data_IF_788655285933
#
_entry.id   IF_788655285933
#
_cell.length_a   1.000
_cell.length_b   1.000
_cell.length_c   1.000
_cell.angle_alpha   90.00
_cell.angle_beta   90.00
_cell.angle_gamma   90.00
#
_symmetry.space_group_name_H-M   'P 1'
#
loop_
_entity.id
_entity.type
_entity.pdbx_description
1 polymer ?
#
# COMPACT_ATOMS: atom_id res chain seq x y z
N UNK A 1 -44.73 -4.99 -30.11
CA UNK A 1 -44.28 -3.37 -29.81
C UNK A 1 -42.67 -3.16 -30.02
N UNK A 2 -42.53 -2.45 -30.92
CA UNK A 2 -42.00 -2.06 -31.96
C UNK A 2 -39.82 -1.92 -30.69
N UNK A 3 -39.71 -2.58 -32.14
CA UNK A 3 -38.14 -2.39 -32.06
C UNK A 3 -37.22 -0.95 -31.90
N UNK A 4 -36.50 -0.99 -30.76
CA UNK A 4 -35.69 0.15 -30.48
C UNK A 4 -34.57 -0.12 -31.25
N UNK A 5 -33.87 0.33 -32.60
CA UNK A 5 -32.56 0.81 -33.18
C UNK A 5 -31.70 1.73 -33.01
N UNK A 6 -30.74 1.00 -32.93
CA UNK A 6 -29.77 2.35 -32.82
C UNK A 6 -29.16 2.73 -31.99
N UNK A 7 -27.91 1.77 -30.96
CA UNK A 7 -26.83 2.73 -30.82
C UNK A 7 -25.21 2.73 -31.51
N UNK A 8 -25.24 3.33 -32.70
CA UNK A 8 -24.08 3.85 -33.11
C UNK A 8 -22.59 4.10 -32.34
N UNK A 9 -21.81 3.40 -32.07
CA UNK A 9 -20.83 4.12 -32.08
C UNK A 9 -19.55 3.05 -32.28
N UNK A 10 -18.47 2.91 -33.44
CA UNK A 10 -18.41 4.59 -34.26
C UNK A 10 -16.91 3.97 -33.69
N UNK A 11 -16.24 3.85 -34.52
CA UNK A 11 -14.73 3.90 -34.21
C UNK A 11 -13.82 2.62 -34.52
N UNK A 12 -13.99 2.48 -36.28
CA UNK A 12 -12.41 1.57 -36.30
C UNK A 12 -11.16 2.30 -36.30
N UNK A 13 -9.78 1.75 -35.92
CA UNK A 13 -8.84 2.01 -36.99
C UNK A 13 -8.34 3.48 -36.33
N UNK A 14 -7.39 2.82 -35.50
CA UNK A 14 -6.21 3.71 -35.64
C UNK A 14 -4.87 2.91 -35.03
N UNK A 15 -4.61 1.89 -36.41
CA UNK A 15 -2.79 1.57 -36.37
C UNK A 15 -2.14 2.51 -36.22
N UNK A 16 -1.32 2.80 -35.07
CA UNK A 16 -0.46 3.60 -34.91
C UNK A 16 1.05 2.73 -34.16
N UNK A 17 2.16 2.55 -35.57
CA UNK A 17 3.37 2.49 -34.91
C UNK A 17 4.10 2.03 -33.97
N UNK A 18 4.11 1.11 -34.79
CA UNK A 18 5.34 -0.14 -34.23
C UNK A 18 6.70 0.98 -33.78
N UNK A 19 7.38 1.67 -32.82
CA UNK A 19 8.19 2.19 -32.55
C UNK A 19 9.26 1.51 -31.86
N UNK A 20 10.40 1.10 -31.50
CA UNK A 20 11.14 0.48 -30.28
C UNK A 20 10.57 1.29 -28.88
N UNK A 21 10.12 0.55 -28.15
CA UNK A 21 10.05 1.04 -26.80
C UNK A 21 11.14 1.12 -25.91
N UNK A 22 11.65 2.33 -25.73
CA UNK A 22 12.52 2.46 -25.06
C UNK A 22 12.76 2.25 -23.40
N UNK A 23 12.60 1.09 -23.19
CA UNK A 23 12.45 0.26 -21.82
C UNK A 23 12.61 1.36 -20.90
N UNK A 24 11.52 1.64 -20.01
CA UNK A 24 11.87 2.67 -18.84
C UNK A 24 12.74 1.93 -18.67
N UNK A 25 13.88 3.23 -18.21
CA UNK A 25 15.11 2.39 -17.05
C UNK A 25 14.41 2.77 -16.02
N UNK A 26 14.49 1.11 -15.29
CA UNK A 26 13.74 1.23 -14.01
C UNK A 26 14.77 1.99 -13.23
N UNK A 27 14.66 2.97 -12.60
CA UNK A 27 14.52 3.39 -11.26
C UNK A 27 15.10 2.61 -10.31
N UNK A 28 16.36 2.65 -10.29
CA UNK A 28 17.24 1.84 -8.94
C UNK A 28 15.97 2.19 -7.91
N UNK A 29 16.09 1.63 -7.33
CA UNK A 29 14.79 2.15 -6.08
C UNK A 29 16.00 2.62 -4.97
N UNK A 30 15.58 3.80 -4.80
CA UNK A 30 16.86 4.37 -4.19
C UNK A 30 17.31 4.01 -2.66
N UNK A 31 18.06 3.97 -2.20
CA UNK A 31 18.16 3.95 -0.17
C UNK A 31 16.95 4.50 0.56
N UNK A 32 17.04 5.82 -0.19
CA UNK A 32 15.74 6.45 0.27
C UNK A 32 14.45 5.79 0.50
N UNK A 33 13.92 5.31 -1.17
CA UNK A 33 12.84 4.33 -1.20
C UNK A 33 12.77 3.10 -0.30
N UNK A 34 13.66 1.85 -0.22
CA UNK A 34 13.79 0.89 0.55
C UNK A 34 13.87 1.42 2.14
N UNK A 35 14.43 2.58 2.46
CA UNK A 35 13.94 3.26 4.03
C UNK A 35 12.61 3.28 4.33
N UNK A 36 11.67 4.02 3.09
CA UNK A 36 10.24 4.29 3.59
C UNK A 36 9.38 2.38 3.45
N UNK A 37 9.83 2.17 2.19
CA UNK A 37 9.38 0.64 1.97
C UNK A 37 9.16 0.13 3.65
N UNK A 38 10.56 0.09 4.51
CA UNK A 38 10.29 -0.73 5.46
C UNK A 38 9.65 0.09 6.58
N UNK A 39 9.78 1.12 6.24
CA UNK A 39 8.61 2.09 7.45
C UNK A 39 7.29 1.93 7.02
N UNK A 40 6.87 2.19 5.81
CA UNK A 40 5.45 1.40 6.05
C UNK A 40 4.75 0.27 5.91
N UNK A 41 6.09 -1.57 5.76
CA UNK A 41 5.60 -2.24 6.47
C UNK A 41 5.25 -2.14 7.66
N UNK A 42 6.65 -1.66 8.89
CA UNK A 42 6.47 -1.83 9.91
C UNK A 42 5.10 -0.89 10.52
N UNK A 43 4.93 0.34 10.08
CA UNK A 43 3.47 0.64 9.86
C UNK A 43 2.58 0.09 10.18
N UNK A 44 1.88 -0.42 8.84
CA UNK A 44 1.32 -1.45 8.90
C UNK A 44 0.78 -2.99 10.20
N UNK A 45 2.26 -3.49 10.26
CA UNK A 45 2.11 -4.25 11.55
C UNK A 45 1.93 -3.34 13.15
N UNK A 46 2.60 -2.33 13.35
CA UNK A 46 2.25 -1.43 14.57
C UNK A 46 0.51 -0.99 14.32
N UNK A 47 -0.18 -0.61 13.36
CA UNK A 47 -1.68 -0.68 13.28
C UNK A 47 -2.20 -1.93 13.20
N UNK A 48 -2.20 -2.82 12.78
CA UNK A 48 -2.51 -3.95 13.13
C UNK A 48 -2.56 -4.71 14.49
N UNK A 49 -1.49 -4.74 15.09
CA UNK A 49 -1.28 -5.21 16.73
C UNK A 49 -2.29 -4.17 17.67
N UNK A 50 -2.05 -2.60 17.29
CA UNK A 50 -2.36 -2.00 17.86
C UNK A 50 -4.34 -2.23 17.93
N UNK A 51 -4.67 -2.32 16.74
CA UNK A 51 -6.34 -2.74 16.25
C UNK A 51 -6.51 -4.00 17.06
N UNK A 52 -5.60 -5.41 17.23
CA UNK A 52 -5.47 -6.53 18.05
C UNK A 52 -5.83 -5.91 19.13
N UNK A 53 -4.94 -5.22 19.85
CA UNK A 53 -4.91 -4.70 21.39
C UNK A 53 -6.41 -3.89 21.71
N UNK A 54 -6.49 -3.19 21.06
CA UNK A 54 -7.83 -2.41 21.40
C UNK A 54 -9.19 -3.51 21.28
N UNK A 55 -8.99 -3.82 20.38
CA UNK A 55 -10.06 -5.21 20.40
C UNK A 55 -10.57 -6.37 21.84
N UNK A 56 -8.88 -6.60 22.26
CA UNK A 56 -8.80 -7.72 23.43
C UNK A 56 -9.46 -6.84 24.52
N UNK A 57 -8.87 -5.46 24.74
CA UNK A 57 -9.16 -4.50 25.99
C UNK A 57 -10.73 -4.75 26.12
N UNK A 58 -11.54 -4.34 24.62
CA UNK A 58 -12.95 -3.89 24.60
C UNK A 58 -13.70 -5.24 25.23
N UNK A 59 -12.96 -6.34 24.64
CA UNK A 59 -13.75 -7.67 25.19
C UNK A 59 -13.45 -8.11 26.56
N UNK A 60 -12.43 -7.63 26.88
CA UNK A 60 -12.21 -7.67 28.90
C UNK A 60 -11.09 -8.97 28.80
N UNK A 61 -9.89 -9.41 27.61
CA UNK A 61 -9.44 -9.96 27.35
C UNK A 61 -8.10 -9.60 28.21
N UNK A 62 -6.95 -10.37 28.58
CA UNK A 62 -5.84 -9.83 28.56
C UNK A 62 -4.71 -9.14 28.04
N UNK A 63 -4.39 -7.91 28.61
CA UNK A 63 -3.31 -7.47 27.35
C UNK A 63 -2.33 -7.98 27.21
N UNK A 64 -1.43 -9.21 26.19
CA UNK A 64 -0.02 -9.56 26.42
C UNK A 64 1.01 -9.18 26.39
N UNK A 65 0.62 -7.64 25.78
CA UNK A 65 2.07 -6.71 25.93
C UNK A 65 2.60 -6.57 26.73
N UNK A 66 3.82 -6.88 26.91
CA UNK A 66 5.04 -6.35 27.60
C UNK A 66 5.31 -5.35 27.44
N UNK A 67 5.44 -3.82 28.36
CA UNK A 67 5.63 -2.64 28.35
C UNK A 67 6.50 -1.87 28.16
N UNK A 68 6.20 -0.89 27.24
CA UNK A 68 7.71 -0.30 26.16
C UNK A 68 8.85 -0.32 27.26
N UNK A 69 10.28 -0.80 26.67
CA UNK A 69 11.25 -0.48 27.27
C UNK A 69 11.64 1.04 27.59
N UNK A 70 12.07 1.03 28.59
CA UNK A 70 12.31 2.61 28.87
C UNK A 70 13.31 3.32 27.98
N UNK A 71 13.27 4.46 27.88
CA UNK A 71 14.61 5.25 26.78
C UNK A 71 15.83 5.05 27.70
N UNK A 72 16.82 4.39 26.78
CA UNK A 72 18.13 4.81 27.33
C UNK A 72 18.44 6.07 27.47
N UNK A 73 18.73 6.30 29.24
CA UNK A 73 19.15 7.85 29.72
C UNK A 73 20.24 7.98 29.96
N UNK A 74 21.36 6.68 29.85
CA UNK A 74 22.50 6.56 30.28
C UNK A 74 23.54 7.07 29.65
N UNK A 75 23.23 8.32 28.73
CA UNK A 75 24.53 8.73 27.75
C UNK A 75 24.10 10.50 27.76
N UNK A 76 23.94 11.02 29.39
CA UNK A 76 23.80 12.12 28.64
C UNK A 76 24.52 12.82 30.02
#
# INVERSE_FOLDING_TARGET
MNEDEQSSGGGTSATVADGPLLKPQQPLLSEADRRRARAAAKLKENLSRRKQQVRARRAGEADETDGLPAAKMDEL
#
